data_IF_163409175886
#
_entry.id   IF_163409175886
#
_cell.length_a   1.000
_cell.length_b   1.000
_cell.length_c   1.000
_cell.angle_alpha   90.00
_cell.angle_beta   90.00
_cell.angle_gamma   90.00
#
_symmetry.space_group_name_H-M   'P 1'
#
loop_
_entity.id
_entity.type
_entity.pdbx_description
1 polymer ?
#
# COMPACT_ATOMS: atom_id res chain seq x y z
N UNK A 1 -18.92 -11.43 -29.21
CA UNK A 1 -17.35 -11.01 -29.38
C UNK A 1 -17.02 -11.18 -28.09
N UNK A 2 -16.05 -11.92 -27.39
CA UNK A 2 -16.07 -12.30 -26.27
C UNK A 2 -14.91 -12.28 -26.16
N UNK A 3 -14.10 -11.74 -25.23
CA UNK A 3 -12.70 -11.19 -24.60
C UNK A 3 -12.40 -11.96 -23.35
N UNK A 4 -12.23 -13.21 -23.71
CA UNK A 4 -12.07 -13.87 -22.41
C UNK A 4 -10.23 -13.58 -21.93
N UNK A 5 -10.26 -12.39 -21.20
CA UNK A 5 -8.78 -11.81 -20.80
C UNK A 5 -8.22 -12.93 -19.57
N UNK A 6 -7.42 -13.69 -20.46
CA UNK A 6 -6.52 -14.36 -19.60
C UNK A 6 -5.53 -13.80 -19.21
N UNK A 7 -5.80 -12.95 -17.94
CA UNK A 7 -4.23 -12.32 -17.25
C UNK A 7 -3.68 -13.85 -16.36
N UNK A 8 -2.75 -14.10 -17.49
CA UNK A 8 -1.64 -14.74 -16.87
C UNK A 8 -1.49 -13.67 -16.31
N UNK A 9 -1.60 -13.55 -14.43
CA UNK A 9 -1.31 -12.56 -13.14
C UNK A 9 0.31 -13.06 -13.43
N UNK A 10 1.34 -12.67 -14.11
CA UNK A 10 2.72 -12.83 -14.59
C UNK A 10 2.84 -12.11 -12.66
N UNK A 11 3.57 -12.94 -12.05
CA UNK A 11 4.49 -12.21 -10.89
C UNK A 11 4.28 -10.97 -10.14
N UNK A 12 3.39 -10.03 -10.46
CA UNK A 12 3.17 -8.52 -10.50
C UNK A 12 2.96 -8.28 -8.79
N UNK A 13 4.32 -8.53 -8.13
CA UNK A 13 3.29 -8.17 -6.93
C UNK A 13 2.92 -6.53 -6.79
N UNK A 14 1.48 -6.90 -6.49
CA UNK A 14 0.79 -5.46 -6.40
C UNK A 14 1.39 -4.84 -5.05
N UNK A 15 1.65 -3.23 -5.06
CA UNK A 15 1.60 -2.49 -3.88
C UNK A 15 0.73 -1.88 -3.76
N UNK A 16 -0.17 -1.12 -3.08
CA UNK A 16 -0.76 -0.74 -2.61
C UNK A 16 -0.24 0.48 -1.76
N UNK A 17 -0.04 2.07 -2.04
CA UNK A 17 -0.23 3.20 -0.85
C UNK A 17 -1.60 3.72 -0.94
N UNK A 18 -1.33 4.10 0.27
CA UNK A 18 -2.79 5.01 0.73
C UNK A 18 -1.98 6.65 1.50
N UNK A 19 -2.27 7.92 1.10
CA UNK A 19 -1.75 8.73 1.44
C UNK A 19 -2.86 9.55 2.16
N UNK A 20 -2.71 10.57 3.09
CA UNK A 20 -3.16 11.35 3.43
C UNK A 20 -3.46 12.21 2.82
N UNK A 21 -4.34 13.34 3.27
CA UNK A 21 -4.26 14.77 2.81
C UNK A 21 -3.41 16.05 2.23
N UNK A 22 -1.96 15.82 3.00
CA UNK A 22 -0.81 16.33 2.55
C UNK A 22 0.14 15.47 1.62
N UNK A 23 -0.35 14.34 1.19
CA UNK A 23 0.55 13.69 0.27
C UNK A 23 1.35 12.80 0.94
N UNK A 24 1.28 12.70 2.14
CA UNK A 24 2.27 11.75 2.69
C UNK A 24 1.50 10.27 2.82
N UNK A 25 2.78 9.11 2.64
CA UNK A 25 2.03 7.91 2.85
C UNK A 25 1.86 7.18 4.38
N UNK A 26 0.15 6.91 4.40
CA UNK A 26 -0.26 6.22 5.62
C UNK A 26 -0.09 5.23 5.53
N UNK A 27 -0.20 4.29 4.58
CA UNK A 27 -0.31 2.88 4.69
C UNK A 27 0.47 2.28 3.33
N UNK A 28 1.06 1.27 3.70
CA UNK A 28 1.84 0.44 2.30
C UNK A 28 1.16 -1.37 2.35
N UNK A 29 0.32 -1.78 1.27
CA UNK A 29 0.15 -3.07 1.64
C UNK A 29 0.70 -3.92 0.32
N UNK A 30 1.44 -4.81 0.09
CA UNK A 30 2.13 -5.78 0.08
C UNK A 30 1.33 -7.15 -0.88
N UNK A 31 1.36 -7.20 -1.94
CA UNK A 31 0.78 -8.44 -2.41
C UNK A 31 0.98 -10.02 -1.99
N UNK A 32 2.25 -9.65 -0.88
CA UNK A 32 2.31 -10.96 0.08
C UNK A 32 1.38 -10.87 1.36
N UNK A 33 0.09 -10.18 1.37
CA UNK A 33 -0.20 -10.03 2.61
C UNK A 33 0.34 -8.80 4.25
N UNK A 34 1.98 -8.56 3.65
CA UNK A 34 2.64 -7.24 4.51
C UNK A 34 1.49 -5.87 4.70
N UNK A 35 1.33 -5.55 5.47
CA UNK A 35 0.98 -4.12 5.85
C UNK A 35 1.94 -3.30 6.36
N UNK A 36 2.25 -2.30 6.07
CA UNK A 36 3.14 -1.12 6.74
C UNK A 36 2.58 0.05 6.91
N UNK A 37 1.82 0.59 8.35
CA UNK A 37 1.00 1.69 8.90
C UNK A 37 2.08 2.65 9.44
N UNK A 38 2.21 4.17 8.73
CA UNK A 38 2.90 4.85 9.25
C UNK A 38 2.08 6.09 9.99
N UNK A 39 1.91 6.37 11.04
CA UNK A 39 1.43 7.77 11.68
C UNK A 39 2.64 8.86 11.45
N UNK A 40 1.94 10.01 11.84
CA UNK A 40 2.45 11.17 11.90
C UNK A 40 1.51 12.51 12.72
N UNK A 41 2.68 12.96 13.14
CA UNK A 41 1.98 14.41 14.16
C UNK A 41 1.41 15.13 12.85
N UNK A 42 1.18 16.40 13.80
CA UNK A 42 0.61 17.73 13.43
C UNK A 42 1.70 18.61 12.18
N UNK A 43 2.77 18.16 13.19
CA UNK A 43 4.32 19.03 12.51
C UNK A 43 4.93 18.38 11.55
N UNK A 44 4.19 17.00 11.20
CA UNK A 44 4.53 16.67 9.92
C UNK A 44 5.65 15.36 10.26
N UNK A 45 6.34 15.09 11.55
CA UNK A 45 7.09 14.35 11.83
C UNK A 45 6.31 12.46 11.86
N UNK A 46 7.25 11.78 11.76
CA UNK A 46 6.53 10.27 11.89
C UNK A 46 6.56 9.42 13.14
N UNK A 47 5.91 9.93 14.03
CA UNK A 47 5.81 9.41 15.16
C UNK A 47 5.74 7.75 15.38
N UNK A 48 5.31 6.82 14.67
CA UNK A 48 4.79 5.67 14.61
C UNK A 48 5.10 4.67 13.49
N UNK A 49 5.33 3.37 13.52
CA UNK A 49 5.84 2.71 12.55
C UNK A 49 5.46 1.16 12.77
N UNK A 50 3.73 0.72 12.29
CA UNK A 50 3.13 -0.97 12.20
C UNK A 50 3.43 -1.25 11.59
N UNK A 51 4.14 -2.45 11.43
CA UNK A 51 4.59 -3.71 10.30
C UNK A 51 4.06 -4.72 10.62
N UNK A 52 2.96 -5.29 9.74
CA UNK A 52 2.03 -6.49 9.72
C UNK A 52 2.08 -7.79 8.57
N UNK A 53 2.25 -8.76 8.98
CA UNK A 53 2.60 -9.91 7.82
C UNK A 53 1.36 -10.57 8.01
#
# INVERSE_FOLDING_TARGET
MNFTYFSSSALAGTVVYKYDALGRVIEVVYSNGTRIIYTYDKAGNRTRVVKTI
#
